data_IF_618441962824
#
_entry.id   IF_618441962824
#
_cell.length_a   1.000
_cell.length_b   1.000
_cell.length_c   1.000
_cell.angle_alpha   90.00
_cell.angle_beta   90.00
_cell.angle_gamma   90.00
#
_symmetry.space_group_name_H-M   'P 1'
#
loop_
_entity.id
_entity.type
_entity.pdbx_description
1 polymer ?
#
# COMPACT_ATOMS: atom_id res chain seq x y z
N UNK A 1 15.13 49.76 -9.23
CA UNK A 1 13.53 50.11 -9.27
C UNK A 1 12.85 49.51 -10.03
N UNK A 2 12.20 48.62 -10.25
CA UNK A 2 11.22 47.86 -10.52
C UNK A 2 11.01 47.50 -11.84
N UNK A 3 11.19 45.98 -11.76
CA UNK A 3 9.62 45.09 -11.30
C UNK A 3 10.15 43.81 -11.97
N UNK A 4 10.20 42.88 -11.15
CA UNK A 4 9.18 41.56 -11.17
C UNK A 4 8.48 41.19 -12.51
N UNK A 5 8.92 40.22 -13.82
CA UNK A 5 8.07 39.48 -14.31
C UNK A 5 8.77 38.25 -15.01
N UNK A 6 8.93 36.92 -14.24
CA UNK A 6 9.48 35.83 -14.77
C UNK A 6 8.41 35.00 -13.89
N UNK A 7 7.28 35.30 -14.73
CA UNK A 7 5.82 34.07 -14.51
C UNK A 7 6.17 32.76 -13.87
N UNK A 8 5.42 32.49 -12.54
CA UNK A 8 5.84 30.79 -12.13
C UNK A 8 5.29 29.89 -13.27
N UNK A 9 6.01 29.31 -13.48
CA UNK A 9 5.53 27.97 -14.11
C UNK A 9 5.15 26.80 -13.55
N UNK A 10 4.07 27.34 -13.17
CA UNK A 10 2.88 26.22 -12.27
C UNK A 10 2.37 25.97 -13.73
N UNK A 11 3.01 24.74 -14.57
CA UNK A 11 2.54 23.67 -15.13
C UNK A 11 1.65 23.10 -14.50
N UNK A 12 0.10 23.28 -14.91
CA UNK A 12 -0.44 22.20 -14.51
C UNK A 12 -0.33 20.59 -14.73
N UNK A 13 0.37 19.75 -14.56
CA UNK A 13 0.71 18.51 -14.49
C UNK A 13 -0.62 18.03 -14.88
N UNK A 14 -1.32 17.50 -16.08
CA UNK A 14 -2.25 17.18 -16.24
C UNK A 14 -2.31 15.87 -15.38
N UNK A 15 -3.00 15.57 -14.71
CA UNK A 15 -2.51 14.34 -13.60
C UNK A 15 -4.04 13.14 -13.97
N UNK A 16 -4.18 13.41 -15.04
CA UNK A 16 -4.70 12.39 -16.09
C UNK A 16 -3.75 11.69 -17.11
N UNK A 17 -3.21 12.53 -17.41
CA UNK A 17 -2.30 12.09 -18.48
C UNK A 17 -0.79 11.60 -17.90
N UNK A 18 -0.77 12.09 -16.66
CA UNK A 18 0.16 11.29 -15.86
C UNK A 18 -0.11 9.98 -15.36
N UNK A 19 -1.43 9.50 -14.94
CA UNK A 19 -2.38 8.55 -14.19
C UNK A 19 -2.50 7.40 -15.83
N UNK A 20 -2.84 8.16 -17.17
CA UNK A 20 -3.06 7.22 -18.44
C UNK A 20 -1.75 6.74 -18.56
N UNK A 21 -0.54 7.21 -18.44
CA UNK A 21 0.77 6.93 -18.42
C UNK A 21 1.64 6.29 -17.63
N UNK A 22 1.22 6.01 -16.23
CA UNK A 22 1.43 5.17 -15.21
C UNK A 22 0.70 3.98 -15.66
N UNK A 23 -0.55 4.17 -15.80
CA UNK A 23 -1.48 2.88 -16.27
C UNK A 23 -0.75 2.40 -17.10
N UNK A 24 -0.37 3.11 -18.29
CA UNK A 24 0.33 2.25 -19.37
C UNK A 24 1.49 1.45 -19.24
N UNK A 25 2.31 1.87 -17.86
CA UNK A 25 3.54 1.57 -18.01
C UNK A 25 3.18 -0.05 -17.28
N UNK A 26 2.33 0.00 -16.42
CA UNK A 26 1.81 -1.59 -15.82
C UNK A 26 1.23 -2.25 -16.30
N UNK A 27 1.06 -2.55 -17.33
CA UNK A 27 0.25 -2.92 -18.32
C UNK A 27 0.23 -4.50 -18.34
N UNK A 28 1.76 -5.34 -17.64
CA UNK A 28 2.13 -6.41 -18.18
C UNK A 28 1.55 -7.24 -16.60
N UNK A 29 1.34 -6.61 -15.37
CA UNK A 29 0.94 -6.78 -14.02
C UNK A 29 -0.29 -6.46 -13.65
N UNK A 30 -1.47 -6.09 -14.55
CA UNK A 30 -2.71 -6.20 -14.69
C UNK A 30 -3.80 -7.19 -14.60
N UNK A 31 -3.14 -8.51 -15.33
CA UNK A 31 -3.86 -9.54 -15.69
C UNK A 31 -4.02 -10.74 -13.97
N UNK A 32 -2.99 -10.68 -13.71
CA UNK A 32 -2.68 -11.16 -12.49
C UNK A 32 -3.13 -10.72 -10.87
N UNK A 33 -3.20 -9.09 -10.67
CA UNK A 33 -3.69 -8.57 -9.96
C UNK A 33 -5.50 -8.19 -10.22
N UNK A 34 -6.27 -8.68 -11.45
CA UNK A 34 -7.20 -8.49 -11.57
C UNK A 34 -7.45 -10.07 -10.72
N UNK A 35 -6.87 -10.91 -11.32
CA UNK A 35 -6.98 -11.97 -10.71
C UNK A 35 -7.30 -12.25 -8.77
N UNK A 36 -6.07 -11.51 -8.65
CA UNK A 36 -5.95 -11.27 -6.97
C UNK A 36 -6.82 -10.50 -6.41
N UNK A 37 -8.13 -9.44 -6.90
CA UNK A 37 -8.74 -8.49 -6.54
C UNK A 37 -9.94 -9.42 -6.84
N UNK A 38 -9.92 -10.20 -7.76
CA UNK A 38 -11.13 -11.01 -7.80
C UNK A 38 -11.57 -12.16 -6.91
N UNK A 39 -10.33 -13.14 -6.40
CA UNK A 39 -10.42 -13.98 -5.53
C UNK A 39 -10.28 -12.87 -4.25
N UNK A 40 -10.02 -12.09 -3.64
CA UNK A 40 -10.02 -10.90 -2.87
C UNK A 40 -11.48 -10.55 -2.69
N UNK A 41 -12.58 -9.95 -3.59
CA UNK A 41 -14.02 -9.65 -3.76
C UNK A 41 -14.20 -10.86 -3.36
N UNK A 42 -14.29 -12.24 -3.66
CA UNK A 42 -15.04 -13.42 -3.42
C UNK A 42 -15.21 -13.86 -2.37
N UNK A 43 -13.62 -13.54 -1.80
CA UNK A 43 -13.33 -14.03 -0.57
C UNK A 43 -14.41 -13.00 0.69
N UNK A 44 -14.05 -11.41 0.49
CA UNK A 44 -15.09 -10.67 1.48
C UNK A 44 -16.39 -10.75 1.23
N UNK A 45 -17.04 -11.65 0.21
CA UNK A 45 -18.28 -11.89 -0.09
C UNK A 45 -18.67 -13.24 1.04
N UNK A 46 -17.87 -14.20 0.41
CA UNK A 46 -18.01 -15.88 1.62
C UNK A 46 -17.94 -15.06 2.67
N UNK A 47 -17.07 -14.39 3.07
CA UNK A 47 -16.90 -13.77 4.83
C UNK A 47 -18.38 -13.26 5.40
N UNK A 48 -19.06 -12.11 4.25
CA UNK A 48 -20.35 -12.02 4.56
C UNK A 48 -21.33 -12.68 4.61
N UNK A 49 -21.40 -13.98 3.69
CA UNK A 49 -22.15 -15.15 3.56
C UNK A 49 -22.01 -16.35 4.86
N UNK A 50 -20.27 -16.03 5.79
CA UNK A 50 -20.55 -16.92 6.12
C UNK A 50 -20.88 -16.12 7.90
N UNK A 51 -20.93 -14.88 7.92
CA UNK A 51 -21.82 -14.59 8.65
C UNK A 51 -22.93 -14.27 8.89
N UNK A 52 -23.93 -14.33 7.78
CA UNK A 52 -25.54 -14.57 7.70
C UNK A 52 -25.88 -15.62 7.81
N UNK A 53 -25.01 -16.85 7.42
CA UNK A 53 -25.47 -18.45 7.44
C UNK A 53 -25.58 -18.72 9.02
N UNK A 54 -24.07 -18.22 9.92
CA UNK A 54 -24.23 -18.60 10.56
C UNK A 54 -24.93 -17.86 11.88
N UNK A 55 -25.66 -16.39 11.81
CA UNK A 55 -26.87 -16.24 12.44
C UNK A 55 -27.93 -16.46 12.06
N UNK A 56 -28.75 -17.07 10.36
CA UNK A 56 -29.64 -17.90 10.39
C UNK A 56 -29.92 -19.02 10.97
N UNK A 57 -28.35 -20.23 11.05
CA UNK A 57 -27.99 -21.29 11.52
C UNK A 57 -28.53 -21.40 13.57
N UNK A 58 -27.51 -19.86 14.43
CA UNK A 58 -28.32 -19.77 15.39
C UNK A 58 -29.71 -19.52 15.51
N UNK A 59 -30.85 -18.36 14.59
CA UNK A 59 -31.99 -18.53 14.85
C UNK A 59 -32.86 -19.67 14.89
N UNK A 60 -32.54 -20.80 13.40
CA UNK A 60 -32.98 -21.75 13.28
C UNK A 60 -32.82 -22.82 14.23
N UNK A 61 -31.78 -22.83 15.19
CA UNK A 61 -31.47 -23.55 16.67
C UNK A 61 -32.19 -23.07 17.61
N UNK A 62 -32.42 -21.61 17.72
CA UNK A 62 -32.84 -21.36 19.24
C UNK A 62 -34.13 -21.17 18.64
N UNK A 63 -34.74 -20.83 17.85
CA UNK A 63 -36.22 -20.24 17.29
C UNK A 63 -37.08 -21.42 17.17
N UNK A 64 -36.68 -21.61 16.12
CA UNK A 64 -37.62 -23.02 15.28
C UNK A 64 -37.35 -24.45 16.03
N UNK A 65 -36.43 -24.63 16.64
CA UNK A 65 -35.80 -25.86 17.19
C UNK A 65 -35.71 -26.85 16.10
N UNK A 66 -35.44 -26.61 15.28
CA UNK A 66 -34.86 -27.75 14.07
C UNK A 66 -32.73 -27.76 13.86
N UNK A 67 -32.93 -28.84 13.49
CA UNK A 67 -31.68 -29.74 13.38
C UNK A 67 -30.57 -28.96 12.47
N UNK A 68 -29.36 -29.43 13.00
CA UNK A 68 -28.25 -28.10 12.95
C UNK A 68 -27.74 -28.29 11.93
N UNK A 69 -27.31 -29.87 11.27
CA UNK A 69 -26.12 -30.45 10.45
C UNK A 69 -26.29 -29.90 9.34
N UNK A 70 -27.60 -29.35 8.29
CA UNK A 70 -27.27 -28.50 7.22
C UNK A 70 -26.75 -27.61 7.19
N UNK A 71 -27.14 -26.63 8.08
CA UNK A 71 -26.16 -25.36 8.43
C UNK A 71 -24.72 -25.41 9.14
N UNK A 72 -24.76 -26.45 9.38
CA UNK A 72 -23.26 -26.89 9.75
C UNK A 72 -22.40 -27.21 8.95
N UNK A 73 -22.43 -27.86 7.54
CA UNK A 73 -22.04 -28.54 6.43
C UNK A 73 -21.96 -27.20 5.87
N UNK A 74 -23.23 -26.15 5.57
CA UNK A 74 -22.68 -25.33 4.70
C UNK A 74 -21.66 -24.25 5.08
N UNK A 75 -21.62 -24.04 6.63
CA UNK A 75 -20.64 -23.46 7.17
C UNK A 75 -19.10 -23.97 6.65
N UNK A 76 -18.73 -25.27 6.85
CA UNK A 76 -17.75 -26.02 6.77
C UNK A 76 -16.99 -25.71 5.14
N UNK A 77 -18.18 -25.72 4.10
CA UNK A 77 -18.13 -25.30 3.02
C UNK A 77 -17.87 -24.04 2.70
N UNK A 78 -18.61 -23.36 2.62
CA UNK A 78 -18.35 -21.57 2.84
C UNK A 78 -16.62 -21.45 3.02
N UNK A 79 -16.39 -22.32 4.74
CA UNK A 79 -15.10 -22.06 5.10
C UNK A 79 -13.59 -22.20 4.73
N UNK A 80 -13.81 -23.57 3.76
CA UNK A 80 -13.12 -24.36 3.06
C UNK A 80 -13.00 -23.19 2.07
N UNK A 81 -13.88 -22.67 1.31
CA UNK A 81 -14.14 -21.77 0.10
C UNK A 81 -13.26 -20.84 0.25
N UNK A 82 -13.55 -20.29 1.41
CA UNK A 82 -12.90 -18.58 1.77
C UNK A 82 -11.35 -19.03 2.03
N UNK A 83 -10.95 -20.35 2.75
CA UNK A 83 -9.52 -20.48 2.33
C UNK A 83 -9.06 -20.48 1.15
N UNK A 84 -9.69 -21.46 0.75
CA UNK A 84 -9.31 -21.55 -0.98
C UNK A 84 -9.03 -20.15 -1.62
N UNK A 85 -9.90 -18.82 -1.97
CA UNK A 85 -9.48 -18.23 -2.47
C UNK A 85 -8.73 -16.84 -2.36
N UNK A 86 -8.61 -17.04 -0.59
CA UNK A 86 -7.72 -16.21 0.45
C UNK A 86 -6.56 -16.81 -0.22
N UNK A 87 -6.01 -18.08 -0.38
CA UNK A 87 -4.67 -18.53 -0.46
C UNK A 87 -4.21 -18.09 -2.20
N UNK A 88 -5.32 -18.52 -2.92
CA UNK A 88 -4.97 -17.71 -3.98
C UNK A 88 -5.01 -16.43 -4.32
N UNK A 89 -5.38 -15.63 -3.59
CA UNK A 89 -5.24 -14.37 -3.56
C UNK A 89 -3.68 -13.92 -3.01
N UNK A 90 -3.09 -14.27 -2.02
CA UNK A 90 -1.81 -14.44 -1.42
C UNK A 90 -1.00 -15.15 -2.49
N UNK A 91 -1.45 -15.77 -2.82
CA UNK A 91 -0.50 -16.82 -3.88
C UNK A 91 0.07 -15.99 -5.15
N UNK A 92 -1.55 -15.45 -5.53
CA UNK A 92 -1.19 -14.51 -6.67
C UNK A 92 -0.76 -12.82 -6.44
N UNK A 93 -0.62 -12.46 -5.20
CA UNK A 93 -0.31 -11.43 -4.55
C UNK A 93 1.80 -11.63 -4.65
N UNK A 94 2.25 -12.88 -4.27
CA UNK A 94 3.31 -13.14 -4.61
C UNK A 94 4.35 -13.29 -5.52
N UNK A 95 3.36 -13.73 -6.71
CA UNK A 95 3.35 -14.18 -8.25
C UNK A 95 3.69 -12.72 -8.89
N UNK A 96 2.76 -11.42 -8.39
CA UNK A 96 3.55 -10.07 -8.84
C UNK A 96 4.40 -9.34 -8.49
N UNK A 97 4.61 -9.93 -7.12
CA UNK A 97 6.04 -9.77 -5.91
C UNK A 97 7.02 -9.86 -7.26
N UNK A 98 7.19 -11.36 -7.16
CA UNK A 98 8.34 -11.79 -7.98
C UNK A 98 8.24 -11.51 -9.23
N UNK A 99 6.97 -11.58 -10.21
CA UNK A 99 7.68 -11.17 -11.34
C UNK A 99 8.05 -9.64 -11.92
N UNK A 100 7.31 -8.67 -10.96
CA UNK A 100 8.15 -7.52 -11.27
C UNK A 100 9.14 -7.01 -10.67
N UNK A 101 10.27 -7.94 -10.08
CA UNK A 101 11.70 -7.95 -9.59
C UNK A 101 12.19 -8.90 -10.33
N UNK A 102 11.60 -10.02 -11.18
CA UNK A 102 12.41 -10.68 -12.76
C UNK A 102 12.34 -9.56 -14.05
N UNK A 103 11.15 -8.71 -13.81
CA UNK A 103 11.30 -7.59 -15.52
C UNK A 103 12.03 -6.69 -14.96
N UNK A 104 12.47 -6.07 -13.66
CA UNK A 104 13.30 -4.91 -13.58
C UNK A 104 14.71 -5.61 -13.63
N UNK A 105 14.71 -6.73 -13.09
CA UNK A 105 16.21 -7.40 -13.42
C UNK A 105 16.59 -7.16 -14.86
N UNK A 106 15.72 -8.22 -15.92
CA UNK A 106 16.42 -7.63 -16.98
C UNK A 106 16.25 -6.70 -17.28
N UNK A 107 15.88 -5.77 -17.42
CA UNK A 107 15.28 -4.23 -18.24
C UNK A 107 16.44 -3.41 -17.23
N UNK A 108 17.10 -3.25 -15.98
CA UNK A 108 18.49 -2.67 -15.93
C UNK A 108 19.55 -3.04 -16.69
N UNK A 109 19.67 -4.55 -16.54
CA UNK A 109 20.98 -5.13 -17.18
C UNK A 109 20.81 -4.90 -18.67
N UNK A 110 19.89 -5.00 -19.36
CA UNK A 110 19.65 -4.48 -20.76
C UNK A 110 20.26 -3.07 -21.01
N UNK A 111 19.99 -2.26 -20.46
CA UNK A 111 19.91 -0.78 -20.29
C UNK A 111 21.42 -0.52 -19.78
N UNK A 112 21.96 -0.83 -18.75
CA UNK A 112 23.50 -0.94 -18.42
C UNK A 112 24.41 -1.14 -19.12
N UNK A 113 23.93 -2.62 -19.35
CA UNK A 113 25.01 -3.11 -20.49
C UNK A 113 25.46 -2.46 -21.72
N UNK A 114 24.90 -1.86 -22.18
CA UNK A 114 25.67 -0.83 -23.25
C UNK A 114 26.36 0.19 -23.15
N UNK A 115 26.28 0.91 -22.10
CA UNK A 115 26.44 2.05 -21.62
C UNK A 115 27.79 2.04 -20.27
N UNK A 116 28.07 0.98 -20.04
CA UNK A 116 28.83 0.44 -18.98
C UNK A 116 30.10 1.01 -18.59
N UNK A 117 30.61 1.43 -19.99
CA UNK A 117 32.29 1.66 -19.89
C UNK A 117 32.41 3.38 -18.87
N UNK A 118 31.40 4.08 -19.40
CA UNK A 118 30.88 5.84 -19.27
C UNK A 118 30.45 5.88 -17.82
N UNK A 119 29.43 5.16 -17.70
CA UNK A 119 28.58 5.41 -16.35
C UNK A 119 29.45 5.04 -15.30
N UNK A 120 30.13 3.45 -15.22
CA UNK A 120 30.27 2.90 -13.86
C UNK A 120 31.81 4.19 -13.32
N UNK A 121 32.38 4.94 -14.31
CA UNK A 121 33.47 5.97 -13.91
C UNK A 121 32.92 7.32 -12.94
N UNK A 122 31.75 7.89 -13.40
CA UNK A 122 30.79 8.46 -12.37
C UNK A 122 30.23 8.33 -11.78
N UNK A 123 29.34 7.29 -11.31
CA UNK A 123 27.86 6.82 -10.82
C UNK A 123 28.81 5.73 -10.02
N UNK A 124 28.19 5.28 -9.15
CA UNK A 124 27.98 4.03 -8.14
C UNK A 124 27.14 2.86 -9.04
N UNK A 125 27.82 1.95 -9.66
CA UNK A 125 26.49 1.58 -10.35
C UNK A 125 25.37 0.57 -9.16
N UNK A 126 25.82 0.86 -8.08
CA UNK A 126 25.47 -0.05 -6.73
C UNK A 126 24.13 0.62 -6.53
N UNK A 127 24.17 2.21 -6.67
CA UNK A 127 23.20 3.28 -5.97
C UNK A 127 22.17 3.43 -6.98
N UNK A 128 22.59 2.81 -8.40
CA UNK A 128 21.56 2.93 -9.00
C UNK A 128 20.72 1.56 -9.01
N UNK A 129 21.26 0.63 -9.11
CA UNK A 129 20.63 -0.85 -9.06
C UNK A 129 19.54 -0.78 -7.55
N UNK A 130 20.05 -0.27 -6.47
CA UNK A 130 19.52 0.06 -5.22
C UNK A 130 18.27 0.71 -5.53
N UNK A 131 18.41 2.03 -5.68
CA UNK A 131 17.20 2.49 -6.08
C UNK A 131 16.16 2.36 -7.02
N UNK A 132 16.59 1.27 -8.37
CA UNK A 132 15.89 0.77 -8.82
C UNK A 132 14.81 -0.35 -7.64
N UNK A 133 15.81 -1.25 -7.60
CA UNK A 133 15.02 -2.29 -6.47
C UNK A 133 13.84 -1.44 -5.98
N UNK A 134 14.53 -0.86 -4.54
CA UNK A 134 13.43 -0.19 -3.79
C UNK A 134 12.43 1.18 -4.81
N UNK A 135 12.49 1.09 -5.72
CA UNK A 135 11.03 2.02 -6.71
C UNK A 135 9.93 0.67 -6.86
N UNK A 136 10.65 -0.72 -7.39
CA UNK A 136 9.68 -1.54 -7.86
C UNK A 136 8.96 -2.30 -6.50
N UNK A 137 9.85 -2.39 -5.64
CA UNK A 137 9.70 -2.89 -4.38
C UNK A 137 8.53 -1.96 -3.92
N UNK A 138 8.27 -0.47 -3.72
CA UNK A 138 7.14 0.11 -3.83
C UNK A 138 6.09 0.02 -4.32
N UNK A 139 6.40 -0.44 -5.81
CA UNK A 139 5.14 -0.38 -7.02
C UNK A 139 4.51 -1.46 -6.22
N UNK A 140 4.99 -2.67 -5.99
CA UNK A 140 4.42 -3.93 -5.41
C UNK A 140 3.07 -3.44 -4.45
N UNK A 141 4.02 -2.91 -3.20
CA UNK A 141 3.32 -2.40 -1.91
C UNK A 141 1.90 -1.55 -2.50
N UNK A 142 2.20 -0.62 -3.34
CA UNK A 142 1.04 0.12 -3.76
C UNK A 142 -0.31 -0.83 -4.09
N UNK A 143 0.39 -1.63 -5.15
CA UNK A 143 -0.61 -2.25 -6.03
C UNK A 143 -1.21 -3.55 -5.18
N UNK A 144 -0.84 -4.54 -4.79
CA UNK A 144 -0.98 -5.48 -3.61
C UNK A 144 -1.77 -5.06 -2.79
N UNK A 145 -1.02 -4.31 -1.69
CA UNK A 145 -1.46 -3.84 -0.08
C UNK A 145 -1.95 -2.54 -0.11
N UNK A 146 -2.17 -1.68 -1.17
CA UNK A 146 -3.19 -0.36 -1.34
C UNK A 146 -3.97 -0.49 -2.16
N UNK A 147 -4.50 -0.52 -3.10
CA UNK A 147 -5.16 -1.02 -4.42
C UNK A 147 -6.11 -1.58 -4.38
N UNK A 148 -5.71 -2.95 -4.15
CA UNK A 148 -6.68 -3.72 -3.74
C UNK A 148 -7.82 -3.51 -2.74
N UNK A 149 -6.62 -3.53 -1.44
CA UNK A 149 -8.05 -2.70 -0.48
C UNK A 149 -8.86 -2.07 -0.22
N UNK A 150 -7.89 -0.88 -1.00
CA UNK A 150 -9.38 0.23 -0.98
C UNK A 150 -10.00 0.05 -2.64
N UNK A 151 -9.92 -0.62 -3.84
CA UNK A 151 -10.79 -0.99 -4.41
C UNK A 151 -12.37 -1.94 -4.13
N UNK A 152 -11.69 -3.15 -3.02
CA UNK A 152 -12.22 -4.06 -2.64
C UNK A 152 -13.22 -3.45 -1.11
N UNK A 153 -12.71 -1.87 -0.45
CA UNK A 153 -13.52 -1.44 0.36
C UNK A 153 -14.82 -0.82 -0.65
N UNK A 154 -14.25 -0.08 -1.53
CA UNK A 154 -15.48 0.58 -2.39
C UNK A 154 -16.56 -0.11 -3.14
N UNK A 155 -16.04 -1.45 -2.95
CA UNK A 155 -17.12 -2.49 -4.22
C UNK A 155 -17.93 -2.93 -3.04
N UNK A 156 -16.92 -3.89 -2.52
CA UNK A 156 -17.94 -5.15 -1.58
C UNK A 156 -18.67 -4.29 -0.56
N UNK A 157 -18.45 -3.38 0.52
CA UNK A 157 -19.50 -3.08 1.23
C UNK A 157 -20.67 -2.08 0.85
N UNK A 158 -20.41 -1.59 -0.43
CA UNK A 158 -21.88 -0.92 -0.94
C UNK A 158 -22.40 -1.61 -1.52
N UNK A 159 -22.22 -2.95 -2.22
CA UNK A 159 -22.70 -4.00 -2.81
C UNK A 159 -23.18 -5.10 -1.94
N UNK A 160 -22.77 -5.24 -0.81
CA UNK A 160 -23.31 -5.57 0.58
C UNK A 160 -24.12 -5.00 1.28
N UNK A 161 -24.22 -3.70 1.09
CA UNK A 161 -25.61 -2.93 1.37
C UNK A 161 -26.77 -3.00 0.53
N UNK A 162 -26.66 -2.55 -0.71
CA UNK A 162 -27.33 -2.86 -1.57
C UNK A 162 -28.22 -4.25 -1.65
N UNK A 163 -27.56 -5.18 -1.43
CA UNK A 163 -27.87 -6.52 -1.23
C UNK A 163 -28.62 -6.83 -0.36
N UNK A 164 -28.28 -6.48 0.83
CA UNK A 164 -28.86 -6.57 2.31
C UNK A 164 -30.14 -5.91 2.16
N UNK A 165 -30.23 -4.74 1.68
CA UNK A 165 -31.21 -3.59 1.02
C UNK A 165 -32.60 -4.66 0.62
N UNK A 166 -31.67 -5.13 -0.68
CA UNK A 166 -33.20 -5.74 -1.15
C UNK A 166 -33.52 -7.12 -0.19
N UNK A 167 -32.61 -7.90 -0.08
CA UNK A 167 -33.09 -9.11 1.13
C UNK A 167 -33.93 -8.52 1.90
N UNK A 168 -33.20 -7.99 3.10
CA UNK A 168 -34.02 -8.09 4.09
C UNK A 168 -34.71 -6.00 4.67
N UNK A 169 -34.83 -5.78 3.56
CA UNK A 169 -35.48 -4.30 3.59
C UNK A 169 -34.64 -3.18 3.92
N UNK A 170 -34.67 -2.10 3.46
CA UNK A 170 -34.16 -0.57 3.74
C UNK A 170 -33.88 -0.58 4.97
N UNK A 171 -34.68 -0.09 6.08
CA UNK A 171 -35.31 -0.01 7.32
C UNK A 171 -33.95 -0.65 8.17
N UNK A 172 -32.95 -1.86 8.25
CA UNK A 172 -32.62 -2.60 9.36
C UNK A 172 -31.36 -2.19 8.87
N UNK A 173 -31.32 -1.89 7.23
CA UNK A 173 -29.82 -1.96 6.48
C UNK A 173 -29.46 -0.58 6.70
N UNK A 174 -30.45 0.79 7.18
CA UNK A 174 -30.14 2.01 7.41
C UNK A 174 -29.11 2.42 7.90
N UNK A 175 -28.95 1.80 8.93
CA UNK A 175 -28.02 2.27 9.71
C UNK A 175 -26.13 1.50 9.35
N UNK A 176 -26.23 0.81 9.06
CA UNK A 176 -24.94 -0.16 8.56
C UNK A 176 -24.46 0.35 7.51
N UNK A 177 -25.44 1.34 6.30
CA UNK A 177 -24.97 2.29 5.53
C UNK A 177 -24.58 3.47 5.88
N UNK A 178 -25.09 4.22 6.43
CA UNK A 178 -24.55 5.18 7.55
C UNK A 178 -23.70 5.43 7.83
N UNK A 179 -23.41 4.48 8.54
CA UNK A 179 -21.84 3.83 9.28
C UNK A 179 -20.53 3.32 8.34
N UNK A 180 -20.97 3.17 7.25
CA UNK A 180 -20.18 2.64 6.04
C UNK A 180 -19.73 3.85 5.34
N UNK A 181 -21.24 4.90 5.19
CA UNK A 181 -20.67 6.09 4.50
C UNK A 181 -19.69 6.77 5.06
N UNK A 182 -19.96 7.04 6.44
CA UNK A 182 -19.35 7.46 7.92
C UNK A 182 -17.72 7.31 7.33
N UNK A 183 -17.47 6.00 7.30
CA UNK A 183 -16.09 5.20 7.47
C UNK A 183 -15.25 5.66 6.15
N UNK A 184 -15.68 5.73 5.23
CA UNK A 184 -15.28 5.96 3.60
C UNK A 184 -14.81 7.22 3.43
N UNK A 185 -15.41 8.03 4.44
CA UNK A 185 -15.41 9.51 4.38
C UNK A 185 -14.07 10.02 5.46
N UNK A 186 -14.43 9.51 6.72
CA UNK A 186 -13.88 10.04 7.78
C UNK A 186 -12.26 9.08 7.61
N UNK A 187 -12.02 8.21 7.65
CA UNK A 187 -10.70 7.50 7.28
C UNK A 187 -9.65 8.31 6.47
N UNK A 188 -9.94 8.39 4.99
CA UNK A 188 -9.47 9.13 4.10
C UNK A 188 -9.38 10.54 4.48
N UNK A 189 -10.20 11.26 5.33
CA UNK A 189 -10.12 12.39 5.73
C UNK A 189 -9.33 13.16 7.09
N UNK A 190 -9.24 12.23 7.74
CA UNK A 190 -8.67 12.36 8.89
C UNK A 190 -6.88 11.59 9.03
N UNK A 191 -7.48 10.41 8.15
CA UNK A 191 -6.28 9.17 7.94
C UNK A 191 -5.08 9.79 7.66
N UNK A 192 -5.62 10.46 6.02
CA UNK A 192 -4.63 10.68 5.12
C UNK A 192 -3.93 11.95 5.73
N UNK A 193 -4.32 12.89 6.04
CA UNK A 193 -3.20 14.19 6.41
C UNK A 193 -2.65 13.84 7.81
N UNK A 194 -2.99 13.04 8.54
CA UNK A 194 -2.43 12.97 10.00
C UNK A 194 -1.28 11.85 9.27
N UNK A 195 -1.64 10.93 8.58
CA UNK A 195 -0.16 9.70 8.44
C UNK A 195 0.68 10.88 7.21
N UNK A 196 0.22 11.66 6.42
CA UNK A 196 1.26 12.58 5.32
C UNK A 196 1.75 13.49 6.39
N UNK A 197 1.25 14.06 7.92
CA UNK A 197 2.07 14.55 8.26
C UNK A 197 3.44 14.28 9.45
N UNK A 198 2.78 12.65 9.49
CA UNK A 198 3.59 12.53 10.30
C UNK A 198 4.83 11.48 9.74
N UNK A 199 4.52 10.63 8.69
CA UNK A 199 5.57 10.63 7.68
C UNK A 199 6.34 11.52 7.35
N UNK A 200 5.98 12.85 7.31
CA UNK A 200 7.18 13.77 6.79
C UNK A 200 7.95 14.15 7.63
N UNK A 201 7.53 14.49 8.84
CA UNK A 201 8.29 14.84 10.19
C UNK A 201 9.54 13.69 9.90
N UNK A 202 8.74 12.22 9.84
CA UNK A 202 10.06 11.44 10.33
C UNK A 202 11.12 10.71 9.15
N UNK A 203 10.30 11.42 7.86
CA UNK A 203 11.62 11.97 6.92
C UNK A 203 12.25 13.09 6.56
N UNK A 204 11.90 14.00 7.39
CA UNK A 204 12.83 15.39 7.74
C UNK A 204 14.01 15.09 8.58
N UNK A 205 13.54 14.40 10.13
CA UNK A 205 14.42 13.88 11.00
C UNK A 205 15.69 12.83 10.49
N UNK A 206 14.87 11.76 9.86
CA UNK A 206 15.90 10.89 9.07
C UNK A 206 16.79 11.60 8.17
N UNK A 207 16.35 12.41 7.28
CA UNK A 207 17.59 13.13 6.61
C UNK A 207 18.84 14.13 6.94
N UNK A 208 17.87 14.78 8.18
CA UNK A 208 19.16 15.65 9.40
C UNK A 208 19.98 14.72 9.53
N UNK A 209 19.18 13.66 10.01
CA UNK A 209 20.29 12.83 10.83
C UNK A 209 21.02 11.99 9.95
N UNK A 210 20.75 11.61 8.55
CA UNK A 210 21.95 11.34 7.72
C UNK A 210 22.81 12.53 7.34
N UNK A 211 22.32 13.32 6.97
CA UNK A 211 23.29 14.49 6.42
C UNK A 211 23.94 15.25 7.42
N UNK A 212 23.64 14.88 8.70
CA UNK A 212 24.95 14.97 10.16
C UNK A 212 26.31 13.78 10.36
N UNK A 213 25.81 12.91 9.75
CA UNK A 213 26.66 11.69 9.86
C UNK A 213 27.19 11.80 8.70
N UNK A 214 26.78 11.91 7.33
CA UNK A 214 27.74 12.08 6.04
C UNK A 214 28.46 13.67 6.69
N UNK A 215 28.35 14.31 6.98
CA UNK A 215 28.95 15.84 7.42
C UNK A 215 30.50 15.26 8.60
N UNK A 216 30.04 14.58 9.72
CA UNK A 216 31.14 13.98 10.53
C UNK A 216 31.74 12.85 10.21
N UNK A 217 31.21 12.15 9.09
CA UNK A 217 32.14 11.39 8.59
C UNK A 217 33.58 11.96 7.52
N UNK A 218 32.89 12.70 7.09
CA UNK A 218 33.68 13.37 5.85
C UNK A 218 34.57 14.94 6.12
N UNK A 219 34.22 15.35 7.84
CA UNK A 219 34.94 16.13 8.56
C UNK A 219 35.53 15.62 9.60
N UNK A 220 35.60 14.24 9.56
CA UNK A 220 36.67 13.26 11.04
C UNK A 220 37.77 13.79 10.97
N UNK A 221 38.39 14.13 10.56
CA UNK A 221 40.00 15.11 10.79
C UNK A 221 39.95 16.00 11.28
N UNK A 222 38.83 16.77 11.25
CA UNK A 222 38.73 18.08 11.51
C UNK A 222 38.00 18.65 13.27
N UNK A 223 37.21 17.19 13.00
CA UNK A 223 36.72 17.25 14.79
C UNK A 223 37.76 16.46 15.66
N UNK A 224 38.89 15.79 14.84
CA UNK A 224 39.92 15.00 15.59
C UNK A 224 41.13 15.60 16.01
N UNK A 225 40.87 16.88 14.45
CA UNK A 225 42.07 18.40 15.26
C UNK A 225 41.69 19.01 15.99
N UNK A 226 40.43 18.98 16.16
CA UNK A 226 39.91 19.99 17.11
C UNK A 226 39.73 19.68 18.79
N UNK A 227 39.57 18.17 18.91
CA UNK A 227 39.41 17.69 20.11
C UNK A 227 38.30 17.60 20.19
N UNK A 228 36.94 17.94 19.36
CA UNK A 228 35.85 18.33 20.00
C UNK A 228 34.77 16.97 19.37
N UNK A 229 35.43 15.52 19.57
CA UNK A 229 34.72 13.96 19.73
C UNK A 229 33.41 14.10 20.58
N UNK A 230 33.30 14.16 21.81
CA UNK A 230 32.72 13.90 22.61
C UNK A 230 31.59 15.21 22.45
N UNK A 231 31.60 16.21 22.08
CA UNK A 231 30.44 16.74 21.76
C UNK A 231 29.83 16.50 20.54
N UNK A 232 30.19 16.42 19.45
CA UNK A 232 29.87 15.52 18.07
C UNK A 232 29.55 14.33 18.38
N UNK A 233 29.91 13.71 19.47
CA UNK A 233 29.09 12.38 19.66
C UNK A 233 27.70 12.82 20.62
N UNK A 234 27.29 13.94 21.21
CA UNK A 234 26.14 14.02 21.85
C UNK A 234 25.14 14.62 21.04
N UNK A 235 25.71 15.05 19.89
CA UNK A 235 24.41 15.72 19.07
C UNK A 235 23.77 14.73 18.30
N UNK A 236 24.35 13.85 18.11
CA UNK A 236 24.25 12.26 17.31
C UNK A 236 23.26 11.58 18.36
N UNK A 237 23.68 11.51 19.59
CA UNK A 237 22.90 10.63 20.40
C UNK A 237 21.31 11.62 20.70
N UNK A 238 21.75 13.07 20.57
CA UNK A 238 20.42 13.51 20.68
C UNK A 238 19.46 13.70 19.59
N UNK A 239 20.31 13.69 18.30
CA UNK A 239 19.29 13.77 17.33
C UNK A 239 18.74 12.27 16.91
N UNK A 240 19.55 10.77 16.95
CA UNK A 240 19.23 9.94 17.22
C UNK A 240 18.00 9.28 17.93
N UNK A 241 17.66 10.35 19.21
CA UNK A 241 16.64 10.13 20.49
C UNK A 241 15.49 10.26 19.94
N UNK A 242 15.38 11.73 19.10
CA UNK A 242 14.75 12.31 18.60
C UNK A 242 13.61 11.54 17.46
N UNK A 243 13.99 10.09 16.71
CA UNK A 243 13.67 9.29 15.89
C UNK A 243 12.95 8.39 16.20
N UNK A 244 13.33 7.67 17.54
CA UNK A 244 12.70 6.45 18.47
C UNK A 244 11.66 6.82 19.17
#
# INVERSE_FOLDING_TARGET
MSETRTETVSESVDTRNLLRWLLGITRPVHGPLFVSLGCRIIGLSLDIALFATAAGAVMHLVVDNGPAQGWFIVLVVLAIAKAAFFYFEQFTGHYVAFKALELLRTYVFSKLWPKAPAIVTHSRSGDILASLTRDVDRIEVVYAHTFAPVVSAYVVGPAAIIVAGVLVGWGPVSIAAVCLALSLLVVPYFGARKAMATTRVALEQRRDLAHYISDSVFGVDEVLGYGREAERQQVMDQKGGDIS
#
